data_IF_938399609710
#
_entry.id   IF_938399609710
#
_cell.length_a   1.000
_cell.length_b   1.000
_cell.length_c   1.000
_cell.angle_alpha   90.00
_cell.angle_beta   90.00
_cell.angle_gamma   90.00
#
_symmetry.space_group_name_H-M   'P 1'
#
loop_
_entity.id
_entity.type
_entity.pdbx_description
1 polymer ?
#
# COMPACT_ATOMS: atom_id res chain seq x y z
N UNK A 1 14.35 17.63 -27.16
CA UNK A 1 13.71 16.55 -26.84
C UNK A 1 13.72 15.63 -25.61
N UNK A 2 12.88 15.41 -24.89
CA UNK A 2 12.93 13.98 -24.02
C UNK A 2 13.43 12.83 -24.39
N UNK A 3 14.16 11.66 -23.98
CA UNK A 3 14.63 10.64 -23.71
C UNK A 3 14.15 9.97 -22.40
N UNK A 4 13.36 8.84 -22.93
CA UNK A 4 12.59 7.69 -22.10
C UNK A 4 13.85 6.44 -21.59
N UNK A 5 13.95 6.16 -21.02
CA UNK A 5 15.03 4.73 -20.29
C UNK A 5 14.51 4.34 -19.00
N UNK A 6 15.22 3.32 -18.83
CA UNK A 6 15.07 2.40 -17.80
C UNK A 6 16.15 3.32 -16.55
N UNK A 7 15.65 3.24 -15.33
CA UNK A 7 16.21 3.62 -14.00
C UNK A 7 17.12 2.57 -13.77
N UNK A 8 18.69 2.80 -13.80
CA UNK A 8 19.44 2.32 -12.46
C UNK A 8 19.64 2.43 -11.36
N UNK A 9 20.47 1.74 -10.66
CA UNK A 9 20.71 2.04 -9.09
C UNK A 9 21.39 3.37 -8.78
N UNK A 10 21.87 3.85 -9.49
CA UNK A 10 22.71 5.36 -9.39
C UNK A 10 21.70 6.15 -9.71
N UNK A 11 20.71 6.40 -10.66
CA UNK A 11 19.59 7.17 -10.71
C UNK A 11 18.62 7.42 -9.57
N UNK A 12 18.57 6.76 -8.17
CA UNK A 12 18.00 6.91 -6.92
C UNK A 12 17.73 8.03 -6.29
N UNK A 13 18.90 9.17 -6.53
CA UNK A 13 18.84 10.34 -6.13
C UNK A 13 17.95 11.52 -7.04
N UNK A 14 17.91 11.22 -8.06
CA UNK A 14 17.21 11.99 -9.00
C UNK A 14 16.09 11.67 -8.96
N UNK A 15 15.98 10.08 -9.47
CA UNK A 15 14.55 9.85 -8.77
C UNK A 15 13.53 9.97 -7.98
N UNK A 16 13.89 9.90 -6.72
CA UNK A 16 13.44 10.56 -5.55
C UNK A 16 13.47 11.76 -4.78
N UNK A 17 14.39 12.72 -5.41
CA UNK A 17 13.88 14.17 -6.03
C UNK A 17 12.97 13.98 -6.16
N UNK A 18 12.79 13.87 -7.39
CA UNK A 18 12.13 13.97 -8.46
C UNK A 18 10.84 13.66 -8.30
N UNK A 19 10.44 12.71 -7.23
CA UNK A 19 8.96 12.49 -6.13
C UNK A 19 9.04 12.67 -5.35
N UNK A 20 9.69 13.40 -4.60
CA UNK A 20 9.38 14.13 -3.61
C UNK A 20 8.90 15.61 -3.75
N UNK A 21 9.41 16.12 -5.06
CA UNK A 21 8.74 17.67 -6.01
C UNK A 21 7.74 17.42 -6.30
N UNK A 22 7.06 15.87 -6.32
CA UNK A 22 5.50 15.86 -7.04
C UNK A 22 4.60 16.06 -6.34
N UNK A 23 3.62 16.65 -6.12
CA UNK A 23 2.35 16.97 -4.92
C UNK A 23 2.01 15.23 -5.63
N UNK A 24 1.56 14.79 -6.06
CA UNK A 24 0.92 13.09 -6.47
C UNK A 24 2.23 12.30 -6.20
N UNK A 25 3.45 12.71 -5.61
CA UNK A 25 4.65 11.18 -5.28
C UNK A 25 4.09 11.05 -3.92
N UNK A 26 4.27 9.79 -3.86
CA UNK A 26 4.17 9.11 -2.56
C UNK A 26 5.32 7.89 -2.35
N UNK A 27 5.12 7.67 -0.56
CA UNK A 27 6.01 6.23 -0.33
C UNK A 27 6.45 5.56 -1.59
N UNK A 28 5.56 4.82 -2.51
CA UNK A 28 5.62 3.91 -3.00
C UNK A 28 6.20 4.12 -4.54
N UNK A 29 6.25 5.59 -4.77
CA UNK A 29 6.97 5.70 -5.74
C UNK A 29 8.62 5.85 -5.62
N UNK A 30 8.50 6.33 -4.05
CA UNK A 30 10.70 6.16 -4.22
C UNK A 30 11.21 4.49 -4.39
N UNK A 31 11.91 5.07 -4.75
CA UNK A 31 13.11 4.01 -5.11
C UNK A 31 13.12 2.94 -3.98
N UNK A 32 12.69 3.24 -2.57
CA UNK A 32 13.04 2.29 -1.83
C UNK A 32 11.94 1.38 -2.01
N UNK A 33 10.93 1.33 -2.53
CA UNK A 33 10.08 0.22 -3.33
C UNK A 33 10.13 -0.55 -4.28
N UNK A 34 11.12 0.20 -5.31
CA UNK A 34 11.66 -1.19 -5.75
C UNK A 34 13.25 -1.84 -5.26
N UNK A 35 13.36 -1.00 -4.18
CA UNK A 35 14.72 -1.85 -3.41
C UNK A 35 14.02 -3.53 -2.62
N UNK A 36 12.93 -2.76 -2.10
CA UNK A 36 12.33 -4.41 -1.19
C UNK A 36 11.38 -5.16 -2.11
N UNK A 37 10.95 -4.68 -3.23
CA UNK A 37 10.71 -5.32 -4.82
C UNK A 37 11.54 -6.58 -5.14
N UNK A 38 12.82 -5.82 -5.56
CA UNK A 38 14.18 -7.15 -6.01
C UNK A 38 14.54 -7.85 -4.73
N UNK A 39 14.69 -7.32 -3.43
CA UNK A 39 15.12 -8.21 -2.88
C UNK A 39 14.65 -8.81 -2.03
N UNK A 40 13.15 -8.70 -1.95
CA UNK A 40 12.35 -9.85 -1.13
C UNK A 40 12.00 -10.75 -2.20
N UNK A 41 11.47 -10.19 -3.26
CA UNK A 41 10.66 -11.16 -4.00
C UNK A 41 11.44 -11.53 -5.48
N UNK A 42 12.77 -10.96 -5.83
CA UNK A 42 13.24 -10.81 -7.12
C UNK A 42 12.81 -10.92 -8.26
N UNK A 43 11.10 -10.06 -7.87
CA UNK A 43 10.64 -9.29 -9.46
C UNK A 43 11.95 -8.61 -10.36
N UNK A 44 11.43 -8.39 -11.51
CA UNK A 44 12.17 -7.44 -12.38
C UNK A 44 11.05 -6.26 -12.72
N UNK A 45 12.20 -5.26 -12.30
CA UNK A 45 11.75 -3.93 -11.96
C UNK A 45 12.18 -3.24 -13.69
N UNK A 46 11.26 -2.39 -14.36
CA UNK A 46 11.09 -1.84 -14.90
C UNK A 46 10.61 -0.14 -14.73
N UNK A 47 11.27 0.44 -13.77
CA UNK A 47 11.49 1.71 -13.57
C UNK A 47 11.83 2.67 -14.71
N UNK A 48 11.01 3.06 -15.43
CA UNK A 48 11.33 4.49 -16.45
C UNK A 48 11.20 5.51 -15.92
N UNK A 49 11.96 6.63 -16.88
CA UNK A 49 11.90 8.08 -16.63
C UNK A 49 12.23 8.36 -18.09
N UNK A 50 11.82 9.58 -17.87
CA UNK A 50 11.71 10.80 -18.94
C UNK A 50 13.13 12.23 -18.59
N UNK A 51 13.96 11.99 -19.44
CA UNK A 51 14.97 12.83 -18.73
C UNK A 51 14.68 13.80 -19.97
N UNK A 52 15.29 15.11 -19.78
CA UNK A 52 15.41 16.01 -21.08
C UNK A 52 17.43 16.19 -21.67
N UNK A 53 17.35 16.79 -22.91
CA UNK A 53 18.59 16.91 -23.39
C UNK A 53 19.80 16.89 -22.47
N UNK A 54 19.49 18.19 -21.24
CA UNK A 54 20.16 18.57 -19.62
C UNK A 54 20.24 17.61 -18.79
N UNK A 55 19.33 16.07 -18.86
CA UNK A 55 19.80 15.03 -17.85
C UNK A 55 18.47 15.42 -16.87
N UNK A 56 17.77 16.62 -16.92
CA UNK A 56 16.54 16.88 -15.76
C UNK A 56 15.72 15.87 -16.23
N UNK A 57 14.96 15.40 -14.89
CA UNK A 57 13.76 14.57 -15.22
C UNK A 57 12.96 15.07 -15.18
N UNK A 58 11.92 14.50 -15.99
CA UNK A 58 10.61 15.29 -16.67
C UNK A 58 9.27 14.59 -16.35
N UNK A 59 9.50 12.74 -16.02
CA UNK A 59 8.75 12.39 -15.34
C UNK A 59 8.93 10.92 -15.43
N UNK A 60 8.57 10.38 -14.20
CA UNK A 60 9.04 9.07 -13.90
C UNK A 60 7.58 7.64 -14.15
N UNK A 61 7.50 6.83 -14.22
CA UNK A 61 6.53 5.64 -13.96
C UNK A 61 7.96 4.14 -13.24
N UNK A 62 7.28 4.10 -12.29
CA UNK A 62 7.35 2.79 -11.69
C UNK A 62 7.07 1.07 -12.03
N UNK A 63 7.48 0.19 -13.04
CA UNK A 63 7.12 -0.58 -13.29
C UNK A 63 7.19 -2.21 -12.88
N UNK A 64 6.36 -2.78 -12.25
CA UNK A 64 6.93 -4.24 -11.64
C UNK A 64 6.70 -5.80 -12.82
N UNK A 65 7.54 -6.54 -12.97
CA UNK A 65 6.91 -7.61 -13.97
C UNK A 65 6.75 -8.48 -13.30
N UNK A 66 5.44 -8.70 -12.41
CA UNK A 66 5.46 -10.27 -12.61
C UNK A 66 4.84 -11.39 -12.89
N UNK A 67 5.40 -12.47 -13.07
CA UNK A 67 5.31 -13.69 -13.79
C UNK A 67 5.01 -14.66 -12.90
N UNK A 68 3.79 -15.29 -13.06
CA UNK A 68 3.44 -16.26 -12.16
C UNK A 68 3.61 -17.64 -12.99
N UNK A 69 3.92 -18.73 -12.36
CA UNK A 69 4.09 -20.18 -12.93
C UNK A 69 2.64 -19.89 -13.86
N UNK A 70 2.80 -20.61 -14.94
CA UNK A 70 1.72 -20.88 -15.96
C UNK A 70 0.48 -20.25 -16.07
N UNK A 71 0.68 -18.35 -15.67
CA UNK A 71 -0.10 -18.04 -15.85
C UNK A 71 0.15 -16.81 -16.33
N UNK A 72 -0.40 -16.04 -17.44
CA UNK A 72 -0.43 -14.85 -17.92
C UNK A 72 0.26 -13.75 -17.13
N UNK A 73 1.60 -13.50 -17.73
CA UNK A 73 2.60 -12.43 -16.99
C UNK A 73 1.77 -11.03 -16.79
N UNK A 74 1.90 -10.03 -15.79
CA UNK A 74 1.88 -8.84 -15.59
C UNK A 74 2.58 -7.60 -15.36
N UNK A 75 3.00 -6.97 -16.55
CA UNK A 75 3.32 -5.50 -15.87
C UNK A 75 2.51 -4.35 -15.15
N UNK A 76 2.64 -4.50 -13.67
CA UNK A 76 2.10 -3.45 -12.97
C UNK A 76 2.54 -2.27 -12.34
N UNK A 77 1.99 -0.73 -12.67
CA UNK A 77 2.43 0.34 -12.08
C UNK A 77 2.57 -0.08 -10.27
N UNK A 78 3.09 -0.74 -9.24
CA UNK A 78 3.69 -1.15 -8.32
C UNK A 78 3.16 -1.68 -7.89
N UNK A 79 2.84 -3.48 -7.29
CA UNK A 79 2.29 -4.26 -6.98
C UNK A 79 2.30 -4.24 -5.20
N UNK A 80 1.46 -4.34 -4.51
CA UNK A 80 1.24 -4.74 -3.08
C UNK A 80 0.97 -3.41 -2.62
N UNK A 81 0.97 -2.57 -3.46
CA UNK A 81 0.74 -1.06 -2.55
C UNK A 81 -0.43 -0.43 -3.73
N UNK A 82 -1.58 0.78 -3.42
CA UNK A 82 -2.76 0.96 -3.81
C UNK A 82 -2.48 2.34 -4.59
N UNK A 83 -1.05 2.34 -5.65
CA UNK A 83 -0.77 3.42 -6.27
C UNK A 83 0.60 3.54 -6.71
N UNK A 84 0.91 3.71 -7.80
CA UNK A 84 2.26 3.82 -8.43
C UNK A 84 2.12 4.43 -9.98
N UNK A 85 1.02 5.72 -10.69
CA UNK A 85 1.38 5.52 -11.62
C UNK A 85 2.51 6.74 -12.00
N UNK A 86 2.18 7.17 -12.98
CA UNK A 86 2.76 8.09 -13.99
C UNK A 86 2.91 9.67 -12.64
N UNK A 87 4.30 10.01 -12.38
CA UNK A 87 4.09 11.12 -12.21
C UNK A 87 4.84 12.03 -13.29
N UNK A 88 4.46 13.37 -13.57
CA UNK A 88 5.17 14.18 -14.49
C UNK A 88 3.74 15.30 -14.51
N UNK A 89 4.11 16.53 -14.08
CA UNK A 89 3.72 17.90 -14.66
C UNK A 89 3.14 18.31 -16.16
N UNK A 90 3.91 17.32 -16.86
CA UNK A 90 3.81 17.75 -18.32
C UNK A 90 2.99 16.55 -19.25
N UNK A 91 1.86 16.72 -19.72
CA UNK A 91 1.09 15.85 -20.03
C UNK A 91 1.56 15.57 -21.58
N UNK A 92 2.40 15.94 -22.24
CA UNK A 92 3.12 15.07 -23.21
C UNK A 92 4.26 14.28 -22.88
N UNK A 93 5.12 14.33 -21.92
CA UNK A 93 5.40 13.55 -20.89
C UNK A 93 5.10 12.34 -20.47
N UNK A 94 3.75 12.76 -20.13
CA UNK A 94 2.35 11.20 -19.18
C UNK A 94 2.44 10.20 -20.53
N UNK A 95 2.04 11.08 -21.83
CA UNK A 95 1.35 10.10 -22.93
C UNK A 95 2.70 9.70 -23.59
N UNK A 96 4.24 10.66 -23.24
CA UNK A 96 4.95 9.54 -23.71
C UNK A 96 5.89 7.93 -22.87
N UNK A 97 5.55 8.61 -21.50
CA UNK A 97 5.92 6.86 -20.61
C UNK A 97 4.55 6.00 -20.49
N UNK A 98 3.48 6.48 -21.01
CA UNK A 98 2.47 5.37 -21.10
C UNK A 98 2.43 4.56 -22.22
N UNK A 99 2.67 5.27 -23.53
CA UNK A 99 2.91 4.68 -24.82
C UNK A 99 4.13 4.09 -24.81
N UNK A 100 5.44 4.21 -24.40
CA UNK A 100 6.32 3.23 -23.94
C UNK A 100 6.25 1.78 -23.09
N UNK A 101 5.28 2.16 -21.86
CA UNK A 101 4.60 1.39 -21.11
C UNK A 101 4.17 0.30 -21.48
N UNK A 102 3.30 0.84 -22.78
CA UNK A 102 2.59 0.38 -23.69
C UNK A 102 3.46 -1.13 -24.42
N UNK A 103 4.26 -0.72 -25.20
CA UNK A 103 4.72 -1.29 -25.98
C UNK A 103 5.62 -2.24 -25.20
N UNK A 104 6.14 -1.76 -24.03
CA UNK A 104 7.39 -2.83 -23.10
C UNK A 104 6.26 -3.81 -22.95
N UNK A 105 5.10 -3.90 -22.35
CA UNK A 105 4.09 -4.98 -21.96
C UNK A 105 3.55 -5.62 -23.40
N UNK A 106 3.74 -5.14 -24.21
CA UNK A 106 3.10 -6.34 -25.45
C UNK A 106 4.64 -6.57 -25.98
N UNK A 107 5.86 -6.05 -25.97
CA UNK A 107 6.80 -6.76 -26.00
C UNK A 107 7.22 -8.26 -24.48
N UNK A 108 6.94 -7.74 -23.65
CA UNK A 108 6.70 -8.61 -22.73
C UNK A 108 5.83 -9.81 -22.82
N UNK A 109 4.69 -9.88 -23.64
CA UNK A 109 3.48 -10.83 -23.97
C UNK A 109 3.05 -10.68 -22.49
N UNK A 110 2.99 -9.32 -21.77
CA UNK A 110 2.16 -9.40 -20.50
C UNK A 110 1.32 -8.26 -20.36
N UNK A 111 0.32 -8.50 -19.69
CA UNK A 111 -0.64 -7.60 -19.17
C UNK A 111 -0.75 -6.25 -18.63
N UNK A 112 -0.79 -5.15 -19.02
CA UNK A 112 -0.52 -3.65 -18.26
C UNK A 112 -1.68 -3.45 -17.66
N UNK A 113 -1.72 -3.20 -16.23
CA UNK A 113 -2.27 -2.38 -15.24
C UNK A 113 -0.89 -1.35 -14.66
N UNK A 114 -2.59 -0.29 -14.51
CA UNK A 114 -1.80 1.25 -13.78
C UNK A 114 -2.75 1.79 -12.91
N UNK A 115 -2.19 1.72 -12.20
CA UNK A 115 -2.74 2.12 -10.51
C UNK A 115 -2.33 3.76 -9.97
N UNK A 116 -3.41 4.67 -10.46
CA UNK A 116 -3.51 5.87 -9.68
C UNK A 116 -4.33 6.34 -8.73
N UNK A 117 -4.05 7.13 -7.68
CA UNK A 117 -4.45 7.81 -7.08
C UNK A 117 -5.83 9.22 -7.52
N UNK A 118 -5.26 9.24 -8.27
CA UNK A 118 -6.48 10.66 -9.40
C UNK A 118 -6.93 9.87 -10.74
N UNK A 119 -7.89 10.61 -11.19
CA UNK A 119 -8.14 10.23 -12.35
C UNK A 119 -7.24 10.36 -13.45
N UNK A 120 -6.45 9.57 -14.40
CA UNK A 120 -5.90 9.73 -15.38
C UNK A 120 -6.79 9.34 -16.66
N UNK A 121 -7.53 9.91 -17.42
CA UNK A 121 -8.29 9.49 -18.51
C UNK A 121 -7.07 9.03 -19.75
N UNK A 122 -6.30 9.86 -19.93
CA UNK A 122 -5.36 9.47 -21.03
C UNK A 122 -4.55 8.30 -21.06
N UNK A 123 -4.77 7.10 -19.58
CA UNK A 123 -4.15 6.22 -19.21
C UNK A 123 -5.58 4.84 -20.48
N UNK A 124 -6.72 5.28 -20.65
CA UNK A 124 -7.52 4.84 -21.33
C UNK A 124 -7.52 5.22 -23.25
N UNK A 125 -7.04 6.45 -23.48
CA UNK A 125 -6.86 7.13 -24.43
C UNK A 125 -5.92 6.08 -24.96
N UNK A 126 -4.31 5.96 -24.50
CA UNK A 126 -3.06 5.99 -25.29
C UNK A 126 -2.97 3.98 -24.82
N UNK A 127 -3.70 3.81 -23.67
CA UNK A 127 -3.04 2.24 -23.66
C UNK A 127 -4.77 1.51 -24.04
N UNK A 128 -5.56 1.75 -23.64
CA UNK A 128 -6.49 1.32 -24.39
C UNK A 128 -7.14 0.75 -23.02
N UNK A 129 -6.64 1.06 -21.96
CA UNK A 129 -6.93 0.36 -20.96
C UNK A 129 -8.58 0.87 -19.93
N UNK A 130 -9.75 -0.28 -19.54
CA UNK A 130 -10.59 0.08 -18.78
C UNK A 130 -10.24 0.72 -17.46
N UNK A 131 -11.10 1.09 -16.85
CA UNK A 131 -11.23 1.76 -15.23
C UNK A 131 -11.74 0.63 -14.58
N UNK A 132 -11.11 -0.27 -13.38
CA UNK A 132 -11.35 -1.57 -12.67
C UNK A 132 -11.80 -1.70 -11.07
N UNK A 133 -11.24 -0.04 -10.90
CA UNK A 133 -11.00 -0.14 -8.97
C UNK A 133 -12.54 0.25 -8.49
N UNK A 134 -12.95 -0.01 -7.85
CA UNK A 134 -13.86 0.54 -7.01
C UNK A 134 -13.35 1.03 -5.20
N UNK A 135 -12.35 0.65 -5.11
CA UNK A 135 -11.99 1.45 -4.11
C UNK A 135 -11.68 2.54 -3.81
N UNK A 136 -11.41 2.79 -2.25
CA UNK A 136 -10.90 4.55 -1.93
C UNK A 136 -9.72 4.28 -0.77
N UNK A 137 -8.54 5.37 -0.41
CA UNK A 137 -7.98 5.76 0.58
C UNK A 137 -8.96 6.16 0.97
N UNK A 138 -8.61 5.95 2.39
CA UNK A 138 -9.23 6.95 3.52
C UNK A 138 -7.91 8.27 4.38
N UNK A 139 -8.60 9.27 3.91
CA UNK A 139 -7.29 10.19 4.06
C UNK A 139 -7.92 11.19 5.67
N UNK A 140 -7.40 11.82 6.59
CA UNK A 140 -7.04 12.41 7.41
C UNK A 140 -6.73 13.71 7.48
N UNK A 141 -6.92 14.73 7.36
CA UNK A 141 -5.85 15.60 7.27
C UNK A 141 -5.58 16.16 9.17
N UNK A 142 -4.06 16.11 9.14
CA UNK A 142 -3.86 16.33 10.71
C UNK A 142 -3.68 18.19 11.08
N UNK A 143 -3.67 18.28 12.50
CA UNK A 143 -3.35 19.67 13.21
C UNK A 143 -2.27 19.48 12.92
N UNK A 144 -1.19 20.27 13.39
CA UNK A 144 0.31 20.16 13.99
C UNK A 144 0.70 19.57 15.36
N UNK A 145 -0.78 19.41 15.96
CA UNK A 145 -0.28 18.52 17.22
C UNK A 145 -1.31 18.05 17.46
N UNK A 146 -0.98 16.57 18.08
CA UNK A 146 -2.34 15.66 18.29
C UNK A 146 -3.15 15.88 19.80
N UNK A 147 -2.90 17.10 20.41
CA UNK A 147 -3.57 17.42 21.71
C UNK A 147 -4.91 18.09 20.87
N UNK A 148 -4.75 19.12 20.04
CA UNK A 148 -5.56 19.66 18.98
C UNK A 148 -6.77 18.22 18.31
N UNK A 149 -5.66 17.52 17.58
CA UNK A 149 -6.29 15.86 17.12
C UNK A 149 -7.33 15.21 18.26
N UNK A 150 -6.92 15.24 18.99
CA UNK A 150 -7.33 14.62 20.27
C UNK A 150 -8.86 15.26 20.67
N UNK A 151 -8.70 17.22 20.78
CA UNK A 151 -9.77 17.65 20.95
C UNK A 151 -10.87 17.86 20.06
N UNK A 152 -10.47 17.73 18.75
CA UNK A 152 -11.31 17.19 17.37
C UNK A 152 -12.72 16.30 17.22
N UNK A 153 -11.63 15.24 17.98
CA UNK A 153 -12.48 14.12 18.29
C UNK A 153 -13.83 14.42 18.89
N UNK A 154 -15.16 13.36 18.73
CA UNK A 154 -16.37 12.96 19.51
C UNK A 154 -15.79 12.35 20.54
N UNK A 155 -16.57 12.66 21.46
CA UNK A 155 -16.65 12.00 22.81
C UNK A 155 -16.55 10.21 22.93
N UNK A 156 -17.44 9.91 22.06
CA UNK A 156 -17.66 8.20 21.78
C UNK A 156 -16.00 7.98 21.21
N UNK A 157 -15.90 8.43 20.33
CA UNK A 157 -14.78 8.03 19.90
C UNK A 157 -13.37 8.20 20.60
N UNK A 158 -13.17 9.18 21.65
CA UNK A 158 -12.10 9.60 22.88
C UNK A 158 -12.15 8.44 23.71
N UNK A 159 -13.34 7.91 24.12
CA UNK A 159 -13.86 6.74 24.90
C UNK A 159 -13.35 5.85 24.97
N UNK A 160 -13.69 5.30 23.23
CA UNK A 160 -12.99 4.13 22.36
C UNK A 160 -11.45 4.03 22.21
N UNK A 161 -11.03 4.99 22.28
CA UNK A 161 -9.09 5.02 22.49
C UNK A 161 -9.11 4.62 23.33
N UNK A 162 -9.46 5.37 24.67
CA UNK A 162 -8.95 5.44 26.09
C UNK A 162 -9.53 3.76 27.02
N UNK A 163 -10.31 2.80 26.09
CA UNK A 163 -11.11 1.66 26.38
C UNK A 163 -9.55 0.59 26.41
N UNK A 164 -8.46 0.62 25.21
CA UNK A 164 -8.00 -0.46 25.43
C UNK A 164 -6.50 0.03 26.19
N UNK A 165 -6.03 1.45 26.76
CA UNK A 165 -5.44 1.56 28.03
C UNK A 165 -6.21 1.08 29.13
N UNK A 166 -7.64 1.67 29.55
CA UNK A 166 -8.09 1.46 31.02
C UNK A 166 -7.99 -0.27 30.68
N UNK A 167 -8.38 -1.32 30.12
CA UNK A 167 -8.31 -2.60 29.87
C UNK A 167 -6.54 -2.99 29.83
N UNK A 168 -5.83 -1.98 30.36
CA UNK A 168 -4.37 -2.77 30.18
C UNK A 168 -2.97 -2.62 29.44
N UNK A 169 -3.98 -2.02 28.41
CA UNK A 169 -3.02 -2.58 26.77
C UNK A 169 -1.97 -1.25 26.71
N UNK A 170 -0.96 -1.26 26.17
CA UNK A 170 0.30 -0.43 25.91
C UNK A 170 0.83 -0.71 24.54
N UNK A 171 0.78 0.62 23.78
CA UNK A 171 1.33 0.84 22.82
C UNK A 171 3.39 0.98 22.62
N UNK A 172 3.80 0.45 21.68
CA UNK A 172 5.20 0.44 21.39
C UNK A 172 5.32 0.96 19.77
N UNK A 173 6.03 2.07 19.96
CA UNK A 173 6.67 2.43 18.54
C UNK A 173 8.00 1.77 18.80
N UNK A 174 8.61 1.40 17.04
CA UNK A 174 9.97 0.99 17.02
C UNK A 174 10.35 0.70 15.52
N UNK A 175 11.03 -0.31 15.04
CA UNK A 175 11.28 -0.85 13.67
C UNK A 175 11.61 -1.92 13.50
N UNK A 176 12.56 -2.65 13.40
CA UNK A 176 13.14 -3.94 13.42
C UNK A 176 12.86 -5.03 14.66
N UNK A 177 13.32 -4.18 15.46
CA UNK A 177 13.40 -4.73 16.92
C UNK A 177 11.42 -5.18 17.18
N UNK A 178 10.62 -4.49 16.35
CA UNK A 178 9.04 -5.01 16.43
C UNK A 178 8.88 -5.95 15.66
N UNK A 179 9.74 -6.60 14.48
CA UNK A 179 9.01 -6.86 13.32
C UNK A 179 8.59 -8.53 13.68
N UNK A 180 9.23 -8.84 14.70
CA UNK A 180 8.35 -10.77 14.76
C UNK A 180 7.09 -10.45 15.10
N UNK A 181 6.94 -9.22 16.04
CA UNK A 181 5.74 -8.95 17.11
C UNK A 181 4.89 -8.52 16.10
N UNK A 182 4.86 -7.99 14.96
CA UNK A 182 4.10 -7.53 14.23
C UNK A 182 4.03 -8.26 12.92
N UNK A 183 4.86 -9.68 12.76
CA UNK A 183 4.51 -10.64 11.79
C UNK A 183 3.59 -11.33 12.68
N UNK A 184 4.24 -11.62 13.81
CA UNK A 184 3.16 -12.77 14.46
C UNK A 184 1.77 -12.51 14.77
N UNK A 185 1.36 -11.07 14.56
CA UNK A 185 0.10 -10.55 14.52
C UNK A 185 -0.58 -10.34 13.01
N UNK A 186 0.18 -10.18 12.12
CA UNK A 186 0.08 -10.03 10.27
C UNK A 186 -0.10 -11.65 10.35
N UNK A 187 0.31 -12.90 10.54
CA UNK A 187 0.36 -13.73 9.81
C UNK A 187 -1.23 -14.46 9.76
N UNK A 188 -1.21 -14.12 11.01
CA UNK A 188 -2.48 -14.95 12.32
C UNK A 188 -3.78 -14.56 11.81
N UNK A 189 -3.80 -12.85 11.26
CA UNK A 189 -5.21 -12.15 10.75
C UNK A 189 -5.40 -12.28 9.51
N UNK A 190 -3.84 -12.45 8.68
CA UNK A 190 -4.53 -12.91 7.22
C UNK A 190 -4.63 -14.02 6.94
N UNK A 191 -4.42 -14.98 7.79
CA UNK A 191 -4.87 -16.14 7.99
C UNK A 191 -6.74 -16.33 7.92
N UNK A 192 -6.97 -15.41 9.19
CA UNK A 192 -8.30 -15.32 9.42
C UNK A 192 -8.87 -14.53 8.73
N UNK A 193 -8.47 -13.59 7.68
CA UNK A 193 -9.46 -13.46 6.34
C UNK A 193 -8.98 -13.64 5.22
N UNK A 194 -8.80 -15.35 5.11
CA UNK A 194 -8.50 -16.11 3.73
C UNK A 194 -7.26 -15.70 3.12
N UNK A 195 -6.58 -14.83 3.04
CA UNK A 195 -5.58 -14.38 2.50
C UNK A 195 -4.18 -14.55 2.78
N UNK A 196 -3.50 -15.18 1.34
CA UNK A 196 -2.12 -15.92 1.76
C UNK A 196 -1.37 -13.52 2.18
N UNK A 197 -0.32 -14.54 2.99
CA UNK A 197 0.64 -13.47 3.93
C UNK A 197 1.82 -13.20 3.17
N UNK A 198 1.85 -12.06 2.76
CA UNK A 198 3.45 -11.26 2.57
C UNK A 198 4.70 -12.67 3.15
N UNK A 199 5.75 -12.96 2.73
CA UNK A 199 6.94 -13.16 3.34
C UNK A 199 7.38 -11.85 4.23
N UNK A 200 7.92 -12.60 5.33
CA UNK A 200 8.70 -11.63 6.27
C UNK A 200 9.30 -11.23 5.89
N UNK A 201 10.69 -11.55 5.34
CA UNK A 201 11.12 -11.10 4.15
C UNK A 201 11.39 -9.86 3.54
N UNK A 202 9.80 -9.56 2.72
CA UNK A 202 9.48 -8.48 2.25
C UNK A 202 8.94 -7.63 3.52
N UNK A 203 8.45 -7.49 4.77
CA UNK A 203 8.72 -6.65 5.65
C UNK A 203 9.48 -6.28 6.05
N UNK A 204 10.22 -6.99 6.10
CA UNK A 204 11.78 -6.46 6.25
C UNK A 204 12.83 -5.72 5.50
N UNK A 205 12.46 -6.08 4.28
CA UNK A 205 12.95 -5.32 3.15
C UNK A 205 12.35 -4.32 2.93
N UNK A 206 11.40 -4.06 3.32
CA UNK A 206 10.42 -2.78 3.30
C UNK A 206 11.18 -1.95 4.77
N UNK A 207 11.29 -2.21 5.67
CA UNK A 207 11.56 -1.67 6.46
C UNK A 207 13.24 -1.32 6.41
N UNK A 208 14.10 -1.80 5.49
CA UNK A 208 15.45 -1.58 5.16
C UNK A 208 15.76 -0.69 4.48
N UNK A 209 14.78 -0.57 3.37
CA UNK A 209 14.73 0.46 2.24
C UNK A 209 14.26 1.58 2.57
N UNK A 210 13.31 1.58 3.68
CA UNK A 210 12.66 3.04 4.10
C UNK A 210 13.57 3.69 4.81
N UNK A 211 14.16 2.82 5.66
CA UNK A 211 14.94 3.01 6.47
C UNK A 211 14.01 4.04 8.28
N UNK A 212 14.44 5.32 8.21
CA UNK A 212 13.63 5.98 9.02
C UNK A 212 11.67 6.44 8.88
N UNK A 213 11.95 6.56 7.75
CA UNK A 213 10.64 6.30 7.23
C UNK A 213 10.13 5.60 7.18
N UNK A 214 10.16 4.33 8.09
CA UNK A 214 9.70 3.46 8.41
C UNK A 214 9.33 3.13 9.76
N UNK A 215 8.17 2.63 10.36
CA UNK A 215 7.81 2.82 11.60
C UNK A 215 6.76 1.27 11.89
N UNK A 216 7.30 0.49 12.65
CA UNK A 216 6.45 -0.42 13.28
C UNK A 216 5.83 0.00 14.44
N UNK A 217 4.54 -0.46 14.44
CA UNK A 217 3.30 -0.34 16.14
C UNK A 217 3.21 -1.65 16.62
N UNK A 218 3.28 -1.39 17.63
CA UNK A 218 2.47 -2.88 17.82
C UNK A 218 1.74 -2.68 19.46
N UNK A 219 0.75 -2.86 19.57
CA UNK A 219 -0.20 -2.88 21.00
C UNK A 219 0.11 -4.21 21.47
N UNK A 220 0.36 -4.14 22.98
CA UNK A 220 0.37 -5.52 23.89
C UNK A 220 -0.77 -5.90 25.19
N UNK A 221 -0.95 -6.59 25.00
CA UNK A 221 -1.58 -7.32 26.44
C UNK A 221 -0.97 -8.02 27.05
N UNK A 222 -0.42 -7.69 28.03
CA UNK A 222 0.94 -7.68 28.78
C UNK A 222 2.04 -7.55 27.66
N UNK A 223 2.76 -9.44 27.90
CA UNK A 223 3.89 -9.16 27.08
C UNK A 223 3.48 -9.57 25.72
N UNK A 224 2.23 -9.95 25.26
CA UNK A 224 1.67 -10.75 24.11
C UNK A 224 1.39 -9.48 23.19
N UNK A 225 1.54 -10.10 22.00
CA UNK A 225 1.20 -8.64 20.89
C UNK A 225 -0.58 -9.10 20.78
N UNK A 226 -0.97 -7.62 20.38
CA UNK A 226 -2.69 -8.35 20.36
C UNK A 226 -3.04 -7.26 18.98
N UNK A 227 -2.03 -6.48 18.56
CA UNK A 227 -2.01 -5.51 17.30
C UNK A 227 -1.29 -4.67 17.14
N UNK A 228 -0.84 -4.68 15.16
CA UNK A 228 0.08 -4.11 15.17
C UNK A 228 -0.15 -3.72 13.37
N UNK A 229 0.98 -2.88 13.28
CA UNK A 229 1.08 -2.04 11.93
C UNK A 229 2.42 -1.35 12.00
N UNK A 230 1.99 -1.25 10.42
CA UNK A 230 3.33 -0.28 9.85
C UNK A 230 3.07 0.79 8.83
N UNK A 231 3.51 2.13 9.09
CA UNK A 231 3.50 3.32 8.86
C UNK A 231 4.39 3.35 8.04
N UNK A 232 4.49 4.51 6.69
CA UNK A 232 5.35 4.98 5.94
C UNK A 232 5.08 6.10 5.58
N UNK A 233 6.26 7.03 6.43
CA UNK A 233 6.32 8.75 6.18
C UNK A 233 6.98 9.20 4.63
N UNK A 234 6.27 9.89 4.34
CA UNK A 234 6.75 10.33 3.07
C UNK A 234 6.40 11.72 2.43
N UNK A 235 7.14 12.90 2.63
CA UNK A 235 6.87 14.38 2.72
C UNK A 235 5.99 14.74 4.03
N UNK A 236 5.14 14.98 3.84
CA UNK A 236 4.12 15.33 5.39
C UNK A 236 2.86 14.35 5.43
N UNK A 237 3.29 13.42 4.77
CA UNK A 237 1.76 12.19 4.59
C UNK A 237 2.35 10.94 5.09
N UNK A 238 1.99 10.77 6.84
CA UNK A 238 1.95 9.38 7.04
C UNK A 238 0.76 8.07 6.31
N UNK A 239 1.21 7.17 5.78
CA UNK A 239 0.61 6.58 5.29
C UNK A 239 0.72 4.56 5.57
N UNK A 240 -0.67 4.29 6.09
CA UNK A 240 -0.43 2.62 6.54
C UNK A 240 -0.77 2.08 5.61
N UNK A 241 0.36 1.07 5.43
CA UNK A 241 0.04 -0.34 4.23
C UNK A 241 -0.44 -1.50 4.77
N UNK A 242 -0.06 -1.63 6.36
CA UNK A 242 -0.42 -2.54 7.07
C UNK A 242 -1.08 -2.26 8.57
N UNK A 243 -2.29 -3.34 8.93
CA UNK A 243 -2.24 -2.80 10.53
C UNK A 243 -3.20 -4.58 10.42
N UNK A 244 -3.16 -4.84 11.32
CA UNK A 244 -3.81 -6.32 11.66
C UNK A 244 -4.29 -5.94 13.75
N UNK A 245 -5.41 -6.73 14.16
CA UNK A 245 -5.59 -6.90 15.16
C UNK A 245 -5.96 -8.32 15.47
N UNK A 246 -5.19 -9.33 16.61
CA UNK A 246 -5.76 -10.66 17.12
C UNK A 246 -7.46 -10.39 17.35
N UNK A 247 -8.54 -11.30 16.69
CA UNK A 247 -9.64 -11.56 16.89
C UNK A 247 -9.62 -11.53 18.50
N UNK A 248 -8.64 -12.23 19.58
CA UNK A 248 -9.03 -12.56 20.80
C UNK A 248 -8.83 -11.49 21.54
N UNK A 249 -8.40 -10.55 21.43
CA UNK A 249 -8.38 -9.39 21.82
C UNK A 249 -9.54 -8.22 21.38
N UNK A 250 -10.67 -8.74 20.50
CA UNK A 250 -11.19 -7.45 19.68
C UNK A 250 -11.84 -6.95 20.96
N UNK A 251 -12.72 -7.54 22.08
CA UNK A 251 -13.15 -7.00 23.13
C UNK A 251 -12.21 -5.92 23.79
N UNK A 252 -11.32 -5.44 23.72
CA UNK A 252 -10.33 -4.80 24.26
C UNK A 252 -10.18 -3.53 23.09
N UNK A 253 -10.48 -4.07 22.06
CA UNK A 253 -10.33 -2.74 20.62
C UNK A 253 -8.70 -2.35 20.30
N UNK A 254 -8.11 -3.15 20.38
CA UNK A 254 -6.67 -2.80 20.23
C UNK A 254 -5.68 -2.27 19.11
N UNK A 255 -7.09 -1.84 17.54
CA UNK A 255 -6.59 -0.82 16.63
C UNK A 255 -7.03 0.55 16.90
N UNK A 256 -8.00 0.79 18.21
CA UNK A 256 -7.84 2.01 18.36
C UNK A 256 -6.58 2.60 19.09
N UNK A 257 -5.95 2.15 19.96
CA UNK A 257 -4.50 2.53 20.70
C UNK A 257 -4.16 1.97 19.61
N UNK A 258 -3.76 1.21 18.48
CA UNK A 258 -2.19 1.11 17.53
C UNK A 258 -2.72 2.41 16.61
N UNK A 259 -4.09 2.95 16.09
CA UNK A 259 -4.14 4.45 15.08
C UNK A 259 -3.55 5.53 15.86
N UNK A 260 -4.33 5.47 17.68
CA UNK A 260 -4.05 6.62 18.05
C UNK A 260 -2.84 6.63 18.45
N UNK A 261 -2.20 5.52 18.82
CA UNK A 261 -0.41 5.62 18.63
C UNK A 261 0.31 6.22 17.27
N UNK A 262 -0.07 5.99 15.87
CA UNK A 262 0.06 6.12 14.77
C UNK A 262 0.05 7.82 14.25
N UNK A 263 -1.49 8.46 14.72
CA UNK A 263 -1.79 9.42 14.73
C UNK A 263 -0.73 10.32 15.25
N UNK A 264 -0.30 9.98 16.77
CA UNK A 264 0.42 10.93 17.28
C UNK A 264 1.99 11.03 16.90
N UNK A 265 1.91 10.17 16.64
CA UNK A 265 3.41 10.14 15.76
C UNK A 265 3.95 10.69 14.51
N UNK A 266 2.66 10.51 13.59
CA UNK A 266 2.54 11.47 12.90
C UNK A 266 2.64 12.83 12.84
N UNK A 267 1.73 13.39 13.97
CA UNK A 267 1.45 14.90 14.50
C UNK A 267 2.74 15.30 14.58
N UNK A 268 3.46 14.11 15.90
CA UNK A 268 5.29 14.79 16.04
C UNK A 268 6.10 14.46 14.99
N UNK A 269 6.15 13.85 13.89
CA UNK A 269 6.53 13.95 12.92
C UNK A 269 6.25 15.45 11.92
N UNK A 270 5.59 16.12 11.82
CA UNK A 270 4.94 17.51 11.47
C UNK A 270 4.26 16.68 10.03
N UNK A 271 3.47 16.08 10.02
CA UNK A 271 2.50 15.35 8.87
C UNK A 271 1.50 16.31 9.14
N UNK A 272 0.99 16.76 7.65
CA UNK A 272 -0.12 17.42 7.78
C UNK A 272 -1.72 16.41 7.33
N UNK A 273 -1.05 15.23 6.64
CA UNK A 273 -1.90 14.29 6.41
C UNK A 273 -1.52 12.75 6.50
N UNK A 274 -2.44 11.95 6.99
CA UNK A 274 -2.62 10.71 7.54
C UNK A 274 -3.51 9.93 6.38
N UNK A 275 -2.86 8.62 6.04
CA UNK A 275 -3.84 7.94 4.93
C UNK A 275 -3.47 6.77 5.34
N UNK A 276 -4.61 6.10 6.16
CA UNK A 276 -5.33 4.95 6.58
C UNK A 276 -5.13 3.79 5.38
N UNK A 277 -4.99 3.80 4.39
CA UNK A 277 -5.00 2.65 3.34
C UNK A 277 -5.75 2.65 3.08
N UNK A 278 -6.72 1.68 1.96
CA UNK A 278 -7.73 1.32 1.39
C UNK A 278 -8.61 0.84 1.89
N UNK A 279 -9.81 1.29 1.53
CA UNK A 279 -11.34 0.35 1.94
C UNK A 279 -12.46 0.55 1.27
N UNK A 280 -13.27 -0.93 1.26
CA UNK A 280 -14.54 -0.62 0.23
C UNK A 280 -15.37 -0.07 1.01
N UNK A 281 -15.79 1.08 0.27
CA UNK A 281 -17.39 1.74 0.93
C UNK A 281 -18.39 0.87 1.57
N UNK A 282 -18.22 1.07 2.40
CA UNK A 282 -19.46 0.54 3.05
C UNK A 282 -19.03 -0.56 3.99
N UNK A 283 -17.94 -1.02 3.89
CA UNK A 283 -17.21 -2.59 4.34
C UNK A 283 -17.13 -1.72 5.80
N UNK A 284 -16.44 -3.05 6.98
CA UNK A 284 -16.22 -2.49 8.13
C UNK A 284 -14.80 -1.45 8.24
N UNK A 285 -14.08 -2.14 7.56
CA UNK A 285 -12.94 -1.63 7.41
C UNK A 285 -12.79 0.32 7.11
N UNK A 286 -14.06 0.27 6.37
CA UNK A 286 -14.04 1.53 5.63
C UNK A 286 -14.70 2.88 6.83
N UNK A 287 -15.84 1.64 7.66
CA UNK A 287 -16.43 2.52 8.91
C UNK A 287 -15.65 2.74 9.69
N UNK A 288 -14.75 2.01 10.02
CA UNK A 288 -13.78 1.96 11.17
C UNK A 288 -13.23 3.40 10.94
N UNK A 289 -12.67 3.53 9.81
CA UNK A 289 -11.57 4.89 9.30
C UNK A 289 -12.21 5.43 8.87
N UNK A 290 -13.91 6.14 8.72
CA UNK A 290 -14.72 7.19 8.84
C UNK A 290 -15.06 7.70 10.02
N UNK A 291 -14.80 6.81 11.02
CA UNK A 291 -15.06 7.40 12.43
C UNK A 291 -13.97 8.08 13.06
N UNK A 292 -12.69 7.84 12.51
CA UNK A 292 -11.65 9.05 12.81
C UNK A 292 -11.91 10.52 12.23
N UNK A 293 -12.69 10.69 11.25
CA UNK A 293 -12.94 11.92 10.55
C UNK A 293 -12.13 11.25 8.91
N UNK A 294 -11.75 10.63 8.87
CA UNK A 294 -10.95 10.19 7.71
C UNK A 294 -12.26 10.45 6.31
N UNK A 295 -12.02 11.08 5.14
CA UNK A 295 -12.89 10.80 4.05
C UNK A 295 -12.18 9.92 2.99
N UNK A 296 -13.17 9.59 2.16
CA UNK A 296 -12.36 8.60 0.81
C UNK A 296 -12.14 9.55 -0.59
N UNK A 297 -10.68 8.84 -0.66
CA UNK A 297 -10.68 9.58 -2.07
C UNK A 297 -10.68 8.30 -2.81
N UNK A 298 -10.95 8.13 -3.89
CA UNK A 298 -11.33 6.73 -5.19
C UNK A 298 -9.69 6.93 -5.65
N UNK A 299 -9.83 5.26 -5.32
CA UNK A 299 -8.58 4.53 -6.59
C UNK A 299 -8.71 4.31 -8.28
N UNK A 300 -7.98 4.86 -9.15
CA UNK A 300 -8.19 4.42 -10.37
C UNK A 300 -7.19 3.63 -10.60
N UNK A 301 -7.79 2.41 -10.77
CA UNK A 301 -7.00 1.16 -11.58
C UNK A 301 -7.52 1.09 -12.90
N UNK A 302 -6.26 0.41 -14.09
CA UNK A 302 -6.65 0.74 -14.98
C UNK A 302 -6.15 -0.63 -15.36
N UNK A 303 -6.95 -1.29 -16.40
CA UNK A 303 -6.19 -3.20 -16.80
C UNK A 303 -7.03 -3.51 -18.17
N UNK A 304 -6.74 -4.25 -18.75
CA UNK A 304 -7.26 -5.02 -19.90
C UNK A 304 -8.65 -6.61 -19.48
N UNK A 305 -9.09 -6.78 -19.79
CA UNK A 305 -10.15 -8.40 -19.25
C UNK A 305 -10.51 -7.99 -17.80
N UNK A 306 -10.59 -6.70 -17.02
CA UNK A 306 -11.56 -6.90 -15.58
C UNK A 306 -12.90 -5.93 -16.78
N UNK A 307 -13.92 -6.45 -16.10
CA UNK A 307 -15.28 -5.57 -16.43
C UNK A 307 -14.91 -4.49 -16.36
N UNK A 308 -15.97 -3.60 -17.26
CA UNK A 308 -15.76 -2.09 -17.17
C UNK A 308 -16.72 -1.48 -16.48
N UNK A 309 -17.27 -2.42 -15.79
CA UNK A 309 -18.89 -2.39 -14.88
C UNK A 309 -18.81 -2.77 -13.43
N UNK A 310 -18.82 -1.95 -12.50
CA UNK A 310 -18.62 -2.15 -11.14
C UNK A 310 -20.22 -3.96 -10.79
N UNK A 311 -19.92 -4.55 -11.70
CA UNK A 311 -20.62 -5.46 -11.33
C UNK A 311 -19.42 -6.73 -11.46
N UNK A 312 -19.47 -7.36 -10.09
CA UNK A 312 -18.39 -8.56 -9.50
C UNK A 312 -18.92 -9.72 -11.14
N UNK A 313 -18.14 -10.16 -11.57
CA UNK A 313 -18.31 -11.55 -12.67
C UNK A 313 -19.10 -12.53 -11.93
N UNK A 314 -20.36 -12.51 -11.95
CA UNK A 314 -21.22 -13.56 -11.51
C UNK A 314 -20.76 -14.97 -10.58
N UNK A 315 -19.77 -15.32 -11.69
CA UNK A 315 -18.46 -16.46 -11.11
C UNK A 315 -17.50 -16.33 -10.77
N UNK A 316 -16.44 -15.32 -11.06
CA UNK A 316 -15.66 -14.96 -10.00
C UNK A 316 -15.49 -14.88 -8.37
N UNK A 317 -16.85 -14.17 -8.01
CA UNK A 317 -17.07 -14.07 -6.86
C UNK A 317 -17.20 -15.15 -6.24
N UNK A 318 -17.63 -16.10 -6.60
CA UNK A 318 -17.91 -17.29 -5.57
C UNK A 318 -16.60 -18.23 -5.75
N UNK A 319 -15.80 -18.19 -6.81
CA UNK A 319 -14.66 -18.85 -6.94
C UNK A 319 -13.51 -18.20 -5.60
N UNK A 320 -13.63 -17.24 -5.95
CA UNK A 320 -12.61 -16.40 -4.36
C UNK A 320 -12.99 -16.28 -3.33
N UNK A 321 -14.20 -16.54 -2.54
CA UNK A 321 -14.94 -16.59 -1.56
C UNK A 321 -14.61 -18.16 -1.04
N UNK A 322 -14.44 -19.16 -1.95
CA UNK A 322 -14.34 -20.38 -1.96
C UNK A 322 -12.72 -21.10 -1.42
N UNK A 323 -12.13 -19.82 -2.27
CA UNK A 323 -10.46 -20.20 -1.78
C UNK A 323 -9.89 -19.49 -0.18
N UNK A 324 -10.42 -18.38 -0.20
CA UNK A 324 -10.77 -17.79 0.96
C UNK A 324 -11.04 -18.19 1.87
N UNK A 325 -12.38 -19.31 1.89
CA UNK A 325 -12.71 -20.03 3.11
C UNK A 325 -11.94 -20.89 3.21
N UNK A 326 -11.79 -22.19 1.99
CA UNK A 326 -10.41 -23.01 2.34
C UNK A 326 -9.32 -22.18 3.51
N UNK A 327 -8.63 -21.63 2.71
CA UNK A 327 -7.59 -20.60 2.95
C UNK A 327 -7.98 -20.53 4.56
N UNK A 328 -8.43 -20.07 4.96
CA UNK A 328 -9.01 -19.89 6.50
C UNK A 328 -9.03 -20.94 7.32
N UNK A 329 -9.41 -22.20 6.96
CA UNK A 329 -9.74 -23.22 7.70
C UNK A 329 -7.85 -24.04 7.22
N UNK A 330 -7.34 -24.18 6.54
CA UNK A 330 -5.68 -24.36 6.62
C UNK A 330 -4.85 -24.70 8.18
N UNK A 331 -4.08 -25.52 8.76
CA UNK A 331 -2.92 -25.53 9.61
C UNK A 331 -2.13 -24.22 9.56
N UNK A 332 -2.16 -22.90 10.74
CA UNK A 332 -1.19 -22.12 10.74
C UNK A 332 0.36 -22.62 9.66
N UNK A 333 0.65 -23.34 10.07
CA UNK A 333 1.95 -23.84 9.66
C UNK A 333 2.08 -23.88 7.99
N UNK A 334 1.24 -24.19 7.65
CA UNK A 334 0.67 -24.88 6.40
C UNK A 334 0.37 -23.58 5.43
N UNK A 335 -0.31 -22.08 5.78
CA UNK A 335 0.01 -20.87 5.54
C UNK A 335 1.19 -20.71 5.76
N UNK A 336 1.31 -20.41 6.63
CA UNK A 336 2.85 -19.06 6.85
C UNK A 336 4.38 -20.05 5.82
N UNK A 337 4.09 -21.52 5.54
CA UNK A 337 5.02 -21.52 4.30
C UNK A 337 4.34 -21.25 2.74
N UNK A 338 2.87 -21.72 2.30
CA UNK A 338 2.44 -21.97 1.11
C UNK A 338 2.33 -20.00 0.89
N UNK A 339 1.27 -19.25 2.38
CA UNK A 339 1.45 -18.27 1.62
C UNK A 339 2.48 -16.84 1.35
N UNK A 340 3.03 -17.24 1.46
CA UNK A 340 4.47 -16.28 0.65
C UNK A 340 4.46 -16.72 -0.86
N UNK A 341 4.67 -17.42 -1.05
CA UNK A 341 5.04 -18.30 -2.00
C UNK A 341 4.00 -17.88 -3.12
N UNK A 342 2.70 -17.92 -2.52
CA UNK A 342 1.70 -17.59 -3.13
C UNK A 342 1.85 -16.00 -3.52
N UNK A 343 1.71 -15.58 -2.16
CA UNK A 343 1.23 -14.22 -2.68
C UNK A 343 2.37 -12.81 -3.16
N UNK A 344 3.16 -13.49 -3.55
CA UNK A 344 4.42 -13.17 -4.67
C UNK A 344 4.02 -12.49 -5.51
N UNK A 345 3.01 -13.18 -6.55
CA UNK A 345 2.64 -13.40 -7.59
C UNK A 345 1.17 -12.37 -8.00
N UNK A 346 0.27 -12.04 -6.53
CA UNK A 346 -0.98 -11.47 -6.13
C UNK A 346 -0.32 -9.97 -6.09
N UNK A 347 -0.94 -9.22 -7.03
CA UNK A 347 -0.58 -7.99 -7.04
C UNK A 347 -1.00 -6.93 -6.34
N UNK A 348 -2.19 -7.44 -5.51
CA UNK A 348 -3.05 -6.27 -4.68
C UNK A 348 -2.44 -6.67 -3.21
#
# INVERSE_FOLDING_TARGET
MSRIRIAGTQDQPLWDDFVLSQGQGGPYHLFAWKRAVEQSYHHETRYILSESDQGTVLGVLPLVLIKPPLLSSTLVSLPFCDYGGVLSPEREVSRELLEHASAMAASLNARLELRYREPAPEVSHVCGLGMTSQKVRMLLDLPGDSDQLWGSFKSKLRSQIRRPQKDGLTFTMGSHDLLDDFYTVFRVNMRRLGSPVHARAWIESVLDAFSERARVGVVYSGDNPAAAGIILICRDTATVPWASALSEYARSSPNMLLYWGFLQHACACGCSGFDFGRSTPGEGTYRFKEQWGARPSPLYWYGKGLPDSGVPAKNGGNLRKRIESVWSTLPQGVVDHLGPLVRKYIPL
#
